data_IF_469300592212
#
_entry.id   IF_469300592212
#
_cell.length_a   1.000
_cell.length_b   1.000
_cell.length_c   1.000
_cell.angle_alpha   90.00
_cell.angle_beta   90.00
_cell.angle_gamma   90.00
#
_symmetry.space_group_name_H-M   'P 1'
#
loop_
_entity.id
_entity.type
_entity.pdbx_description
1 polymer ?
#
# COMPACT_ATOMS: atom_id res chain seq x y z
N UNK A 1 8.33 9.08 3.58
CA UNK A 1 8.63 8.66 4.65
C UNK A 1 7.75 7.14 4.48
N UNK A 2 6.40 7.70 4.91
CA UNK A 2 5.84 6.52 5.12
C UNK A 2 5.76 5.70 4.22
N UNK A 3 5.96 5.72 2.88
CA UNK A 3 6.05 4.86 1.16
C UNK A 3 7.73 4.66 1.30
N UNK A 4 8.74 5.30 1.74
CA UNK A 4 9.89 4.85 1.91
C UNK A 4 9.48 3.26 2.84
N UNK A 5 9.16 3.91 4.21
CA UNK A 5 9.23 2.66 5.39
C UNK A 5 8.72 1.61 4.73
N UNK A 6 7.30 1.60 4.11
CA UNK A 6 6.66 0.22 4.05
C UNK A 6 7.49 -0.22 2.58
N UNK A 7 7.90 0.49 1.86
CA UNK A 7 8.91 -0.24 1.03
C UNK A 7 10.14 -0.92 1.35
N UNK A 8 10.87 -0.53 2.28
CA UNK A 8 12.10 -1.17 2.79
C UNK A 8 11.68 -2.53 4.12
N UNK A 9 10.73 -2.12 4.76
CA UNK A 9 10.05 -3.28 5.63
C UNK A 9 9.06 -4.01 4.88
N UNK A 10 9.03 -3.82 3.49
CA UNK A 10 8.07 -5.31 2.85
C UNK A 10 6.76 -5.27 3.18
N UNK A 11 6.35 -3.72 3.94
CA UNK A 11 5.34 -4.02 4.26
C UNK A 11 3.85 -3.49 2.53
N UNK A 12 2.76 -3.44 3.16
CA UNK A 12 1.68 -3.44 1.71
C UNK A 12 1.13 -2.11 2.11
N UNK A 13 1.95 -0.70 1.70
CA UNK A 13 1.14 0.53 2.43
C UNK A 13 -0.31 1.32 1.21
N UNK A 14 -1.22 1.07 1.70
CA UNK A 14 -2.75 1.63 1.30
C UNK A 14 -3.09 2.87 2.02
N UNK A 15 -4.07 3.82 0.90
CA UNK A 15 -4.60 4.63 1.18
C UNK A 15 -5.91 5.67 0.23
N UNK A 16 -6.55 6.31 0.93
CA UNK A 16 -7.49 6.66 0.60
C UNK A 16 -8.27 5.56 0.32
N UNK A 17 -8.85 4.26 1.11
CA UNK A 17 -9.37 3.53 1.20
C UNK A 17 -10.70 3.92 0.97
N UNK A 18 -11.97 3.41 0.21
CA UNK A 18 -12.94 4.08 0.13
C UNK A 18 -14.02 3.11 -0.56
N UNK A 19 -14.18 2.07 0.14
CA UNK A 19 -15.17 1.05 -0.39
C UNK A 19 -14.64 -0.12 -1.16
N UNK A 20 -14.33 -0.39 -2.11
CA UNK A 20 -13.94 -1.48 -3.54
C UNK A 20 -12.52 -0.16 -3.79
N UNK A 21 -12.49 0.26 -3.95
CA UNK A 21 -11.49 1.78 -3.97
C UNK A 21 -10.45 2.29 -3.76
N UNK A 22 -9.49 2.00 -3.85
CA UNK A 22 -7.92 2.02 -3.12
C UNK A 22 -6.79 2.85 -3.69
N UNK A 23 -5.73 3.47 -3.05
CA UNK A 23 -3.98 3.66 -3.61
C UNK A 23 -3.59 2.68 -2.99
N UNK A 24 -2.93 1.86 -3.72
CA UNK A 24 -1.76 1.13 -3.32
C UNK A 24 -0.03 1.98 -3.77
N UNK A 25 0.49 1.94 -2.72
CA UNK A 25 1.76 2.64 -2.59
C UNK A 25 2.97 1.64 -2.22
N UNK A 26 2.77 0.65 -1.97
CA UNK A 26 3.80 -0.50 -2.03
C UNK A 26 3.39 -2.11 -1.88
N UNK A 27 3.80 -2.71 -2.71
CA UNK A 27 3.48 -4.43 -2.58
C UNK A 27 2.42 -4.51 -3.29
N UNK A 28 1.81 -4.26 -4.21
CA UNK A 28 0.30 -4.05 -5.06
C UNK A 28 0.15 -5.63 -5.00
N UNK A 29 1.13 -6.56 -5.52
CA UNK A 29 1.66 -8.00 -5.44
C UNK A 29 0.40 -8.92 -4.65
N UNK A 30 0.38 -8.36 -3.56
CA UNK A 30 -0.56 -9.13 -2.16
C UNK A 30 -2.14 -8.96 -2.62
N UNK A 31 -2.85 -7.23 -3.13
CA UNK A 31 -4.08 -7.46 -3.54
C UNK A 31 -4.57 -8.10 -4.63
N UNK A 32 -5.92 -8.60 -4.14
CA UNK A 32 -6.71 -9.26 -5.35
C UNK A 32 -8.31 -9.00 -5.32
#
# INVERSE_FOLDING_TARGET
>A
LAVEFAQESGQTLIGFLRGKNLNVYSRSERIR
#
